data_IF_185321371290
#
_entry.id   IF_185321371290
#
_cell.length_a   1.000
_cell.length_b   1.000
_cell.length_c   1.000
_cell.angle_alpha   90.00
_cell.angle_beta   90.00
_cell.angle_gamma   90.00
#
_symmetry.space_group_name_H-M   'P 1'
#
loop_
_entity.id
_entity.type
_entity.pdbx_description
1 polymer ?
#
# COMPACT_ATOMS: atom_id res chain seq x y z
N UNK A 1 -30.39 -9.63 0.26
CA UNK A 1 -29.36 -9.11 -1.22
C UNK A 1 -30.57 -9.24 -2.24
N UNK A 2 -30.38 -7.38 -2.95
CA UNK A 2 -31.15 -7.33 -3.93
C UNK A 2 -30.18 -8.02 -5.45
N UNK A 3 -30.91 -8.03 -6.36
CA UNK A 3 -30.30 -8.92 -7.75
C UNK A 3 -28.84 -7.86 -7.96
N UNK A 4 -29.28 -6.32 -7.92
CA UNK A 4 -28.13 -5.62 -7.77
C UNK A 4 -27.03 -5.74 -7.01
N UNK A 5 -27.53 -6.04 -5.82
CA UNK A 5 -26.35 -6.00 -5.07
C UNK A 5 -25.74 -7.36 -5.41
N UNK A 6 -25.78 -8.46 -5.57
CA UNK A 6 -25.44 -9.57 -6.45
C UNK A 6 -24.67 -9.29 -7.38
N UNK A 7 -25.22 -8.89 -8.27
CA UNK A 7 -24.61 -8.52 -9.46
C UNK A 7 -23.01 -7.42 -9.11
N UNK A 8 -23.07 -6.55 -8.18
CA UNK A 8 -22.27 -5.45 -7.81
C UNK A 8 -20.73 -6.48 -7.14
N UNK A 9 -21.50 -7.36 -5.94
CA UNK A 9 -20.95 -8.47 -5.51
C UNK A 9 -20.23 -9.17 -5.98
N UNK A 10 -20.34 -9.68 -6.75
CA UNK A 10 -20.27 -10.48 -8.02
C UNK A 10 -18.80 -9.87 -8.75
N UNK A 11 -19.20 -8.61 -9.20
CA UNK A 11 -18.18 -7.85 -10.57
C UNK A 11 -17.16 -7.12 -9.37
N UNK A 12 -16.90 -6.89 -7.98
CA UNK A 12 -16.19 -6.94 -6.90
C UNK A 12 -15.07 -8.29 -7.01
N UNK A 13 -15.87 -8.77 -6.96
CA UNK A 13 -15.34 -10.44 -6.41
C UNK A 13 -14.52 -10.61 -7.72
N UNK A 14 -15.01 -10.88 -8.85
CA UNK A 14 -14.07 -10.93 -9.84
C UNK A 14 -12.93 -10.20 -10.31
N UNK A 15 -13.07 -8.96 -9.50
CA UNK A 15 -11.99 -8.11 -9.65
C UNK A 15 -11.06 -7.82 -8.67
N UNK A 16 -11.05 -8.56 -7.35
CA UNK A 16 -10.43 -8.30 -6.21
C UNK A 16 -9.05 -8.72 -6.20
N UNK A 17 -8.65 -9.33 -7.34
CA UNK A 17 -7.27 -10.01 -7.67
C UNK A 17 -6.81 -8.98 -8.49
N UNK A 18 -7.00 -7.48 -8.93
CA UNK A 18 -6.56 -6.57 -9.21
C UNK A 18 -6.61 -5.22 -8.66
N UNK A 19 -7.53 -5.49 -7.79
CA UNK A 19 -7.31 -4.73 -5.91
C UNK A 19 -6.03 -5.16 -5.31
N UNK A 20 -5.62 -6.36 -5.16
CA UNK A 20 -4.34 -6.86 -4.37
C UNK A 20 -3.35 -6.55 -4.94
N UNK A 21 -3.30 -5.79 -6.11
CA UNK A 21 -1.82 -5.38 -6.77
C UNK A 21 -1.45 -4.11 -5.96
N UNK A 22 -1.93 -3.62 -4.82
CA UNK A 22 -2.14 -1.78 -4.29
C UNK A 22 -0.97 -2.55 -3.25
N UNK A 23 -0.98 -3.40 -2.65
CA UNK A 23 0.32 -3.77 -2.07
C UNK A 23 1.67 -3.71 -2.92
N UNK A 24 1.59 -3.96 -4.32
CA UNK A 24 3.37 -3.82 -4.71
C UNK A 24 3.51 -2.55 -5.19
N UNK A 25 2.22 -1.67 -4.88
CA UNK A 25 3.00 -0.36 -5.61
C UNK A 25 3.36 0.37 -4.89
N UNK A 26 4.18 1.11 -5.24
CA UNK A 26 5.79 1.93 -4.83
C UNK A 26 5.66 3.52 -4.89
N UNK A 27 4.70 3.73 -5.43
CA UNK A 27 4.25 4.86 -6.10
C UNK A 27 2.69 5.49 -5.95
N UNK A 28 2.42 7.13 -5.87
CA UNK A 28 0.76 7.36 -6.11
C UNK A 28 0.07 6.72 -7.11
N UNK A 29 1.11 6.92 -8.43
CA UNK A 29 0.91 6.59 -9.84
C UNK A 29 0.26 5.67 -10.19
N UNK A 30 1.05 4.20 -9.58
CA UNK A 30 1.30 3.29 -9.56
C UNK A 30 -0.37 3.01 -9.12
N UNK A 31 -0.28 3.11 -7.46
CA UNK A 31 -2.13 2.60 -7.30
C UNK A 31 -2.90 3.81 -7.99
N UNK A 32 -2.58 4.59 -8.32
CA UNK A 32 -3.79 4.86 -9.40
C UNK A 32 -4.33 4.23 -10.59
N UNK A 33 -3.13 3.55 -11.18
CA UNK A 33 -3.31 2.60 -12.47
C UNK A 33 -3.57 1.31 -11.68
N UNK A 34 -3.46 0.91 -10.74
CA UNK A 34 -4.38 -0.35 -10.36
C UNK A 34 -5.65 -0.05 -9.91
N UNK A 35 -5.86 1.34 -9.27
CA UNK A 35 -7.66 1.74 -8.92
C UNK A 35 -8.41 1.63 -10.69
N UNK A 36 -7.76 2.29 -11.01
CA UNK A 36 -9.01 2.34 -12.24
C UNK A 36 -8.65 0.80 -13.25
N UNK A 37 -7.51 -0.04 -13.25
CA UNK A 37 -7.69 -1.00 -13.78
C UNK A 37 -8.99 -2.16 -12.87
N UNK A 38 -8.71 -1.71 -11.76
CA UNK A 38 -10.41 -2.62 -11.04
C UNK A 38 -11.38 -1.60 -11.30
N UNK A 39 -11.49 -0.62 -11.24
CA UNK A 39 -12.99 0.40 -11.69
C UNK A 39 -13.42 -0.07 -13.09
N UNK A 40 -12.20 -0.30 -14.14
CA UNK A 40 -12.56 -0.30 -15.25
C UNK A 40 -13.11 -1.73 -15.78
N UNK A 41 -12.32 -2.84 -14.80
CA UNK A 41 -12.73 -4.34 -14.82
C UNK A 41 -14.11 -4.42 -14.27
N UNK A 42 -14.74 -3.86 -12.98
CA UNK A 42 -15.98 -3.94 -12.53
C UNK A 42 -16.73 -3.17 -13.22
N UNK A 43 -16.37 -2.04 -14.08
CA UNK A 43 -17.58 -0.88 -14.71
C UNK A 43 -17.61 -2.56 -16.47
N UNK A 44 -16.67 -3.16 -16.87
CA UNK A 44 -16.88 -3.81 -17.64
C UNK A 44 -17.98 -4.78 -17.68
N UNK A 45 -18.34 -5.22 -16.78
CA UNK A 45 -19.83 -6.15 -15.85
C UNK A 45 -21.06 -5.32 -15.71
N UNK A 46 -20.62 -4.10 -14.86
CA UNK A 46 -21.75 -3.13 -14.48
C UNK A 46 -22.47 -2.14 -15.48
N UNK A 47 -21.66 -1.67 -16.31
CA UNK A 47 -21.77 -0.45 -17.24
C UNK A 47 -21.68 -0.96 -18.89
N UNK A 48 -22.05 -1.99 -19.48
CA UNK A 48 -21.31 -2.87 -20.48
C UNK A 48 -21.71 -1.62 -21.53
N UNK A 49 -22.92 -0.96 -21.59
CA UNK A 49 -22.86 0.45 -22.95
C UNK A 49 -21.79 1.03 -22.94
N UNK A 50 -21.62 1.90 -21.60
CA UNK A 50 -20.58 3.26 -21.44
C UNK A 50 -18.75 2.31 -21.65
N UNK A 51 -18.93 0.85 -21.24
CA UNK A 51 -17.19 0.11 -21.67
C UNK A 51 -17.32 -0.39 -22.74
N UNK A 52 -18.39 -0.42 -23.82
CA UNK A 52 -18.45 -0.53 -25.18
C UNK A 52 -17.93 0.47 -25.62
N UNK A 53 -18.35 1.80 -25.40
CA UNK A 53 -18.31 3.23 -25.78
C UNK A 53 -16.40 3.21 -25.64
N UNK A 54 -16.38 3.20 -24.67
CA UNK A 54 -14.78 3.41 -24.14
C UNK A 54 -13.69 2.36 -24.92
N UNK A 55 -14.32 1.37 -25.05
CA UNK A 55 -13.32 -0.04 -25.59
C UNK A 55 -13.09 0.62 -27.32
N UNK A 56 -14.27 0.91 -28.02
CA UNK A 56 -14.34 0.96 -29.25
C UNK A 56 -13.74 2.19 -29.55
N UNK A 57 -13.41 3.39 -28.21
CA UNK A 57 -13.17 4.87 -28.39
C UNK A 57 -11.20 4.12 -28.73
N UNK A 58 -10.97 3.92 -27.85
CA UNK A 58 -9.63 3.26 -27.45
C UNK A 58 -9.07 2.28 -28.93
N UNK A 59 -9.93 1.38 -29.51
CA UNK A 59 -9.26 0.80 -30.87
C UNK A 59 -9.15 1.75 -31.99
N UNK A 60 -10.39 2.65 -32.37
CA UNK A 60 -10.79 3.80 -33.29
C UNK A 60 -9.52 4.74 -33.06
N UNK A 61 -8.97 5.10 -31.74
CA UNK A 61 -7.60 5.92 -32.20
C UNK A 61 -6.29 5.01 -32.41
N UNK A 62 -5.92 5.12 -33.54
CA UNK A 62 -4.83 4.59 -33.68
C UNK A 62 -3.52 4.28 -32.92
N UNK A 63 -3.12 5.63 -32.53
CA UNK A 63 -2.08 5.38 -31.48
C UNK A 63 -2.48 4.56 -29.64
N UNK A 64 -3.48 4.91 -29.13
CA UNK A 64 -3.59 3.79 -28.63
C UNK A 64 -3.89 2.94 -28.53
N UNK A 65 -4.68 2.21 -29.49
CA UNK A 65 -4.60 0.83 -30.12
C UNK A 65 -3.26 -0.06 -30.81
N UNK A 66 -2.59 0.85 -31.52
CA UNK A 66 -0.83 0.24 -31.48
C UNK A 66 -0.31 0.15 -30.21
N UNK A 67 -0.88 0.91 -29.30
CA UNK A 67 0.45 1.43 -28.14
C UNK A 67 -0.30 -0.17 -27.14
N UNK A 68 -1.39 -0.32 -27.11
CA UNK A 68 -2.34 -1.59 -26.36
C UNK A 68 -1.75 -2.38 -26.86
N UNK A 69 -2.12 -2.56 -28.38
CA UNK A 69 -1.45 -4.00 -29.19
C UNK A 69 0.29 -4.31 -29.12
N UNK A 70 1.08 -3.64 -29.03
CA UNK A 70 2.72 -3.46 -28.88
C UNK A 70 2.71 -3.62 -27.03
N UNK A 71 1.80 -3.87 -26.13
CA UNK A 71 1.98 -3.67 -25.20
C UNK A 71 1.19 -4.52 -24.39
N UNK A 72 0.91 -5.62 -25.06
CA UNK A 72 -0.40 -6.81 -24.94
C UNK A 72 0.95 -8.20 -24.20
N UNK A 73 0.91 -8.51 -23.38
CA UNK A 73 1.25 -9.48 -22.28
C UNK A 73 2.61 -8.82 -22.19
N UNK A 74 3.44 -7.43 -22.24
CA UNK A 74 4.50 -6.64 -21.65
C UNK A 74 4.28 -6.44 -19.72
N UNK A 75 5.31 -6.68 -19.24
CA UNK A 75 4.96 -5.83 -17.92
C UNK A 75 4.19 -4.67 -17.57
N UNK A 76 4.23 -3.84 -18.58
CA UNK A 76 3.46 -2.76 -18.67
C UNK A 76 2.17 -2.34 -19.12
N UNK A 77 2.10 -3.69 -20.02
CA UNK A 77 0.30 -3.50 -20.29
C UNK A 77 -0.58 -3.14 -19.75
N UNK A 78 -0.70 -3.49 -18.67
CA UNK A 78 -1.85 -2.62 -17.96
C UNK A 78 -1.67 -0.86 -17.58
N UNK A 79 -0.42 -0.53 -17.59
CA UNK A 79 -0.26 1.00 -17.58
C UNK A 79 -0.84 1.57 -19.06
N UNK A 80 -0.28 0.58 -20.05
CA UNK A 80 -0.26 0.98 -21.24
C UNK A 80 -2.56 1.25 -21.42
N UNK A 81 -2.58 0.58 -21.50
CA UNK A 81 -4.37 0.38 -21.03
C UNK A 81 -5.04 1.38 -20.37
N UNK A 82 -4.73 1.81 -19.13
CA UNK A 82 -5.33 2.54 -18.50
C UNK A 82 -4.75 3.98 -18.83
N UNK A 83 -3.86 4.06 -19.23
CA UNK A 83 -3.54 5.44 -20.14
C UNK A 83 -3.79 5.85 -21.08
N UNK A 84 -4.13 5.12 -22.24
CA UNK A 84 -5.10 4.88 -23.13
C UNK A 84 -6.80 5.15 -22.75
N UNK A 85 -6.91 4.35 -21.45
CA UNK A 85 -8.78 4.69 -21.25
C UNK A 85 -8.75 5.78 -20.59
N UNK A 86 -7.65 6.13 -19.75
CA UNK A 86 -7.69 7.75 -19.40
C UNK A 86 -7.76 8.96 -20.14
N UNK A 87 -7.38 8.57 -21.45
CA UNK A 87 -6.81 9.45 -22.61
C UNK A 87 -8.25 9.41 -23.14
N UNK A 88 -9.32 9.12 -23.30
CA UNK A 88 -10.86 8.60 -24.09
C UNK A 88 -11.70 9.96 -23.33
N UNK A 89 -12.36 10.09 -23.94
CA UNK A 89 -13.39 10.72 -23.83
C UNK A 89 -14.59 10.18 -22.82
N UNK A 90 -14.96 9.07 -23.05
CA UNK A 90 -15.64 8.23 -22.77
C UNK A 90 -15.49 7.77 -21.34
N UNK A 91 -14.15 7.73 -20.38
CA UNK A 91 -13.48 7.76 -19.13
C UNK A 91 -14.53 8.65 -17.93
N UNK A 92 -14.22 9.59 -18.43
CA UNK A 92 -15.60 10.20 -17.42
C UNK A 92 -17.04 9.38 -17.10
N UNK A 93 -17.19 9.28 -18.45
CA UNK A 93 -18.91 9.16 -18.14
C UNK A 93 -19.05 7.66 -17.56
N UNK A 94 -18.00 6.81 -18.18
CA UNK A 94 -17.99 4.97 -17.44
C UNK A 94 -17.84 5.54 -16.05
N UNK A 95 -16.72 6.12 -15.56
CA UNK A 95 -16.88 6.53 -13.75
C UNK A 95 -17.87 6.68 -13.32
N UNK A 96 -18.42 7.74 -13.81
CA UNK A 96 -19.87 8.37 -13.14
C UNK A 96 -20.93 7.15 -13.32
N UNK A 97 -21.01 6.53 -14.36
CA UNK A 97 -22.02 5.37 -14.10
C UNK A 97 -21.39 4.49 -13.36
N UNK A 98 -20.29 4.16 -13.04
CA UNK A 98 -20.07 3.03 -11.93
C UNK A 98 -20.14 3.54 -10.86
N UNK A 99 -19.58 4.77 -10.35
CA UNK A 99 -20.13 5.46 -9.09
C UNK A 99 -21.69 5.63 -8.81
N UNK A 100 -21.95 5.90 -9.81
CA UNK A 100 -24.16 5.90 -9.74
C UNK A 100 -24.66 4.44 -9.43
N UNK A 101 -23.90 2.89 -9.75
CA UNK A 101 -24.53 1.93 -9.49
C UNK A 101 -23.92 1.72 -8.12
N UNK A 102 -22.34 2.53 -7.89
CA UNK A 102 -22.03 1.53 -6.40
C UNK A 102 -22.66 2.46 -5.20
N UNK A 103 -23.19 3.58 -5.38
CA UNK A 103 -24.24 4.57 -4.49
C UNK A 103 -25.84 4.10 -4.53
N UNK A 104 -26.27 3.43 -5.93
CA UNK A 104 -27.10 2.56 -5.72
C UNK A 104 -27.27 1.41 -4.81
N UNK A 105 -26.38 0.49 -4.64
CA UNK A 105 -26.30 -0.51 -3.80
C UNK A 105 -25.71 -0.44 -2.37
N UNK A 106 -25.72 1.07 -2.15
CA UNK A 106 -24.97 1.44 -1.01
C UNK A 106 -23.27 1.09 -0.60
N UNK A 107 -23.01 1.08 -1.57
CA UNK A 107 -21.40 0.49 -1.71
C UNK A 107 -20.13 1.51 -1.13
N UNK A 108 -19.46 1.48 -0.79
CA UNK A 108 -18.23 1.65 0.24
C UNK A 108 -16.96 2.09 -0.67
N UNK A 109 -17.55 1.79 -2.07
CA UNK A 109 -16.26 1.62 -3.04
C UNK A 109 -15.06 3.01 -2.97
N UNK A 110 -16.00 3.81 -2.88
CA UNK A 110 -14.44 5.02 -2.89
C UNK A 110 -13.60 4.96 -1.98
N UNK A 111 -14.47 4.68 -0.36
CA UNK A 111 -13.78 4.45 1.13
C UNK A 111 -12.77 3.66 0.91
N UNK A 112 -12.89 2.41 0.41
CA UNK A 112 -12.22 1.23 0.41
C UNK A 112 -10.77 1.54 -0.37
N UNK A 113 -11.11 2.50 -1.57
CA UNK A 113 -9.81 2.67 -2.04
C UNK A 113 -8.98 3.60 -1.71
N UNK A 114 -9.61 4.61 -0.51
CA UNK A 114 -8.87 6.00 -0.14
C UNK A 114 -8.37 5.53 1.18
N UNK A 115 -9.14 4.39 1.82
CA UNK A 115 -8.17 3.47 2.76
C UNK A 115 -7.07 2.82 2.48
N UNK A 116 -7.36 2.45 1.77
CA UNK A 116 -5.78 1.21 0.86
C UNK A 116 -4.99 2.29 0.63
N UNK A 117 -5.46 3.16 -0.40
CA UNK A 117 -4.12 3.79 -0.90
C UNK A 117 -3.53 4.82 0.18
N UNK A 118 -4.13 5.54 1.02
CA UNK A 118 -3.59 6.06 2.38
C UNK A 118 -2.77 5.19 3.00
N UNK A 119 -3.64 3.71 3.19
CA UNK A 119 -2.45 2.94 4.05
C UNK A 119 -0.84 2.48 3.29
N UNK A 120 -1.25 2.85 2.62
CA UNK A 120 0.24 2.43 1.53
C UNK A 120 0.88 3.43 1.54
N UNK A 121 0.80 4.65 1.13
CA UNK A 121 1.31 5.37 1.12
C UNK A 121 1.88 5.88 2.54
N UNK A 122 1.34 5.73 3.23
CA UNK A 122 2.06 5.92 5.12
C UNK A 122 2.79 4.95 5.17
N UNK A 123 2.51 3.82 4.67
CA UNK A 123 3.66 2.84 5.10
C UNK A 123 5.32 2.73 4.37
N UNK A 124 4.97 3.37 2.62
CA UNK A 124 6.09 3.56 2.10
C UNK A 124 6.76 4.53 2.43
N UNK A 125 6.08 5.79 3.12
CA UNK A 125 6.40 6.91 3.87
C UNK A 125 7.43 6.44 4.82
N UNK A 126 6.73 5.65 6.00
CA UNK A 126 7.58 4.83 6.97
C UNK A 126 8.92 4.09 6.86
N UNK A 127 8.34 2.91 5.80
CA UNK A 127 9.82 2.66 4.88
C UNK A 127 10.83 3.54 4.74
N UNK A 128 10.87 4.40 3.75
CA UNK A 128 11.42 5.36 3.02
C UNK A 128 12.16 5.84 4.31
N UNK A 129 11.80 6.80 5.75
CA UNK A 129 12.12 7.25 6.35
C UNK A 129 12.99 6.30 7.39
N UNK A 130 12.93 5.45 7.47
CA UNK A 130 13.90 4.14 8.20
C UNK A 130 14.57 3.35 7.65
N UNK A 131 14.72 3.83 5.98
CA UNK A 131 15.51 2.83 5.48
C UNK A 131 17.58 3.26 5.27
N UNK A 132 17.82 4.37 6.12
CA UNK A 132 19.12 4.73 6.24
C UNK A 132 19.35 3.50 7.61
N UNK A 133 18.78 4.17 8.45
CA UNK A 133 18.86 3.25 9.77
C UNK A 133 18.76 1.68 9.65
N UNK A 134 18.06 1.24 8.97
CA UNK A 134 17.84 -0.35 8.56
C UNK A 134 19.20 -0.85 7.80
N UNK A 135 19.48 0.16 6.96
CA UNK A 135 20.84 -0.23 6.27
C UNK A 135 22.25 -0.51 7.52
N UNK A 136 22.21 0.71 8.10
CA UNK A 136 23.40 0.64 9.65
C UNK A 136 22.99 -0.46 10.35
N UNK A 137 22.25 -0.99 10.56
CA UNK A 137 21.54 -2.39 11.45
C UNK A 137 22.14 -3.14 10.73
N UNK A 138 21.72 -3.78 9.42
CA UNK A 138 22.02 -4.71 8.92
C UNK A 138 23.54 -4.81 8.27
N UNK A 139 24.12 -3.51 8.36
CA UNK A 139 25.98 -3.75 7.96
C UNK A 139 25.83 -4.26 9.54
N UNK A 140 25.93 -3.61 10.75
CA UNK A 140 26.46 -4.09 11.75
C UNK A 140 26.24 -5.74 11.96
N UNK A 141 25.26 -5.73 12.03
CA UNK A 141 24.98 -7.53 12.22
C UNK A 141 25.67 -8.19 11.12
N UNK A 142 26.19 -7.87 10.08
CA UNK A 142 27.22 -8.44 9.21
C UNK A 142 28.39 -8.71 9.84
N UNK A 143 29.05 -7.67 10.07
CA UNK A 143 30.23 -7.37 10.65
C UNK A 143 30.38 -7.98 12.04
N UNK A 144 29.57 -8.87 12.68
CA UNK A 144 29.48 -9.48 14.10
C UNK A 144 30.03 -11.18 13.63
N UNK A 145 31.33 -11.33 14.00
CA UNK A 145 32.16 -12.14 13.84
C UNK A 145 31.22 -13.46 14.56
N UNK A 146 30.43 -12.89 16.06
CA UNK A 146 29.45 -14.04 16.38
C UNK A 146 28.22 -13.78 16.85
N UNK A 147 27.68 -13.21 15.92
CA UNK A 147 26.58 -12.91 16.00
C UNK A 147 25.19 -13.43 16.90
N UNK A 148 24.33 -13.18 17.55
CA UNK A 148 23.20 -13.76 18.59
C UNK A 148 22.20 -13.51 18.18
N UNK A 149 21.34 -14.03 18.22
CA UNK A 149 20.12 -14.42 18.11
C UNK A 149 19.61 -12.74 18.58
N UNK A 150 19.80 -12.38 20.07
CA UNK A 150 18.93 -11.21 20.65
C UNK A 150 19.80 -9.84 20.17
N UNK A 151 20.89 -10.15 19.01
CA UNK A 151 21.61 -8.62 18.31
C UNK A 151 20.60 -8.49 17.54
N UNK A 152 19.88 -9.91 16.69
CA UNK A 152 19.08 -9.06 15.69
C UNK A 152 17.52 -8.96 16.82
N UNK A 153 17.55 -9.04 17.30
CA UNK A 153 16.50 -8.92 17.82
C UNK A 153 16.12 -7.31 17.99
N UNK A 154 17.40 -6.77 18.76
CA UNK A 154 17.66 -5.81 19.55
C UNK A 154 17.63 -4.65 18.04
N UNK A 155 18.44 -5.05 16.76
CA UNK A 155 18.19 -4.56 15.54
C UNK A 155 16.74 -4.28 14.79
N UNK A 156 15.98 -5.28 14.97
CA UNK A 156 14.08 -5.32 14.46
C UNK A 156 13.87 -4.32 15.77
N UNK A 157 13.75 -4.11 17.06
CA UNK A 157 12.89 -3.52 17.41
C UNK A 157 13.63 -1.71 17.36
N UNK A 158 14.70 -1.66 17.09
CA UNK A 158 15.20 -0.31 16.76
C UNK A 158 14.62 0.01 15.41
N UNK A 159 14.60 -0.44 14.47
CA UNK A 159 14.12 -0.62 13.13
C UNK A 159 12.67 -0.35 13.99
N UNK A 160 11.50 -1.31 14.02
CA UNK A 160 10.39 -1.13 14.53
C UNK A 160 10.01 0.76 15.38
N UNK A 161 11.09 0.79 16.15
CA UNK A 161 10.68 2.20 17.01
C UNK A 161 11.00 3.24 15.81
N UNK A 162 11.79 3.27 14.75
CA UNK A 162 12.46 4.44 13.62
C UNK A 162 11.19 4.31 12.91
N UNK A 163 10.27 2.89 12.49
CA UNK A 163 9.24 3.22 11.62
C UNK A 163 7.79 3.96 12.52
N UNK A 164 7.81 3.41 13.83
CA UNK A 164 6.91 4.12 14.23
C UNK A 164 7.13 5.65 14.23
N UNK A 165 8.05 6.03 14.59
CA UNK A 165 8.10 7.81 14.39
C UNK A 165 7.78 8.33 13.04
N UNK A 166 7.69 7.37 12.25
CA UNK A 166 7.22 7.87 10.72
C UNK A 166 5.87 7.99 10.81
N UNK A 167 5.05 7.00 11.58
CA UNK A 167 3.65 6.82 11.41
C UNK A 167 2.93 7.64 11.94
N UNK A 168 1.98 8.94 12.12
CA UNK A 168 1.09 8.99 12.30
C UNK A 168 0.49 8.97 13.50
N UNK A 169 -0.27 7.82 13.48
CA UNK A 169 -1.21 7.27 14.50
C UNK A 169 0.00 7.15 15.59
N UNK A 170 0.89 6.61 15.39
CA UNK A 170 1.68 5.98 16.66
C UNK A 170 2.67 7.08 17.24
N UNK A 171 2.82 8.59 17.12
CA UNK A 171 3.46 9.45 17.36
C UNK A 171 3.51 9.61 19.23
N UNK A 172 2.13 9.09 19.97
CA UNK A 172 2.24 8.93 21.46
C UNK A 172 3.14 8.34 21.90
N UNK A 173 2.77 6.72 21.08
CA UNK A 173 2.84 5.90 21.22
C UNK A 173 5.03 5.82 21.19
N UNK A 174 5.47 6.26 20.16
CA UNK A 174 6.64 6.40 19.92
C UNK A 174 7.51 7.43 21.09
N UNK A 175 6.58 8.78 21.74
CA UNK A 175 7.16 9.71 22.55
C UNK A 175 7.15 8.46 23.62
N UNK A 176 6.10 7.76 24.28
CA UNK A 176 6.02 7.39 25.37
C UNK A 176 7.39 6.17 25.61
N UNK A 177 7.61 5.41 24.51
CA UNK A 177 8.95 4.62 24.43
C UNK A 177 10.11 5.49 24.41
N UNK A 178 10.24 6.54 23.76
CA UNK A 178 11.48 7.64 23.62
C UNK A 178 12.05 7.91 25.12
N UNK A 179 10.68 8.00 26.55
CA UNK A 179 10.88 8.49 27.38
C UNK A 179 11.45 7.20 28.51
N UNK A 180 10.71 6.23 28.12
CA UNK A 180 11.45 5.26 28.78
C UNK A 180 12.65 4.56 28.62
N UNK A 181 13.09 4.82 27.33
CA UNK A 181 14.34 3.97 27.24
C UNK A 181 15.59 5.12 27.27
N UNK A 182 15.19 6.53 27.83
CA UNK A 182 16.15 7.36 27.85
C UNK A 182 16.58 8.20 26.59
N UNK A 183 15.75 8.41 25.85
CA UNK A 183 16.26 8.82 24.58
C UNK A 183 16.19 10.31 24.21
N UNK A 184 17.36 10.67 23.88
CA UNK A 184 17.65 12.13 23.53
C UNK A 184 16.68 12.56 22.57
N UNK A 185 17.63 12.20 21.30
CA UNK A 185 17.67 12.13 19.91
C UNK A 185 16.30 11.16 19.30
N UNK A 186 14.97 11.37 19.24
CA UNK A 186 13.77 10.81 18.46
C UNK A 186 14.01 9.53 17.38
N UNK A 187 14.94 10.66 16.53
CA UNK A 187 15.74 10.62 14.77
C UNK A 187 17.02 9.44 15.40
N UNK A 188 17.54 9.50 15.80
CA UNK A 188 18.72 9.21 16.44
C UNK A 188 19.03 7.74 17.39
N UNK A 189 18.21 7.03 17.35
CA UNK A 189 17.78 5.81 18.76
C UNK A 189 19.24 5.03 18.79
N UNK A 190 20.51 4.87 18.23
CA UNK A 190 21.35 4.37 18.21
C UNK A 190 21.88 5.79 19.03
N UNK A 191 21.58 6.69 19.39
CA UNK A 191 22.49 7.52 20.12
C UNK A 191 22.48 7.60 21.45
N UNK A 192 23.64 6.87 22.50
CA UNK A 192 23.70 6.62 23.41
C UNK A 192 22.79 5.15 23.86
N UNK A 193 22.64 4.37 22.80
CA UNK A 193 22.26 3.24 23.10
C UNK A 193 22.38 2.59 24.52
N UNK A 194 21.37 1.66 24.98
CA UNK A 194 21.79 1.12 26.15
C UNK A 194 20.35 -0.09 26.08
N UNK A 195 21.03 -1.31 25.86
CA UNK A 195 20.54 -2.32 25.63
C UNK A 195 19.45 -2.95 26.39
N UNK A 196 19.88 -2.85 27.74
CA UNK A 196 19.17 -2.95 29.14
C UNK A 196 17.73 -2.58 28.91
N UNK A 197 17.63 -1.41 28.58
CA UNK A 197 16.63 -0.55 27.97
C UNK A 197 15.44 -1.09 27.05
N UNK A 198 15.93 -1.78 26.12
CA UNK A 198 15.38 -2.32 25.03
C UNK A 198 15.18 -3.75 25.01
N UNK A 199 14.49 -3.93 26.05
CA UNK A 199 13.24 -5.37 25.77
C UNK A 199 12.00 -5.48 25.60
N UNK A 200 11.57 -6.30 24.90
CA UNK A 200 10.91 -6.52 23.80
C UNK A 200 9.61 -7.50 24.43
N UNK A 201 9.91 -7.91 25.99
CA UNK A 201 9.09 -8.37 26.99
C UNK A 201 8.19 -6.69 27.99
N UNK A 202 9.10 -5.92 27.65
CA UNK A 202 8.51 -4.59 28.41
C UNK A 202 6.82 -4.10 28.03
N UNK A 203 5.88 -4.05 28.82
CA UNK A 203 4.82 -3.90 28.33
C UNK A 203 4.14 -2.73 27.81
N UNK A 204 4.92 -1.78 28.06
CA UNK A 204 5.12 -0.48 27.28
C UNK A 204 5.54 -1.09 25.47
N UNK A 205 6.24 -1.66 25.30
CA UNK A 205 6.74 -2.32 24.05
C UNK A 205 5.77 -2.62 22.87
N UNK A 206 4.71 -3.14 23.35
CA UNK A 206 3.40 -4.00 22.93
C UNK A 206 3.14 -3.27 22.45
N UNK A 207 2.53 -1.70 22.57
CA UNK A 207 1.35 -1.32 22.06
C UNK A 207 2.15 -0.55 20.50
N UNK A 208 3.51 -0.22 20.53
CA UNK A 208 4.46 -0.05 19.83
C UNK A 208 4.60 -1.15 18.56
N UNK A 209 4.80 -2.25 18.97
CA UNK A 209 4.72 -3.61 17.95
C UNK A 209 3.37 -3.71 17.30
N UNK A 210 2.25 -3.83 17.81
CA UNK A 210 1.56 -4.19 17.22
C UNK A 210 0.64 -2.88 16.80
N UNK A 211 0.83 -2.13 16.76
CA UNK A 211 0.54 -0.56 15.94
C UNK A 211 1.98 -0.47 14.58
N UNK A 212 3.01 -1.09 14.55
CA UNK A 212 3.70 -1.08 13.16
C UNK A 212 3.10 -2.30 12.60
N UNK A 213 2.59 -3.45 12.98
CA UNK A 213 2.12 -4.41 12.34
C UNK A 213 0.72 -4.28 11.61
N UNK A 214 -0.25 -3.28 12.62
CA UNK A 214 -1.31 -3.11 11.75
C UNK A 214 -0.79 -1.87 10.41
N UNK A 215 0.07 -0.77 10.68
CA UNK A 215 0.34 -0.13 9.99
C UNK A 215 1.27 -1.03 8.42
N UNK A 216 1.82 -2.37 8.66
CA UNK A 216 1.98 -2.54 7.60
C UNK A 216 1.05 -3.72 6.86
N UNK A 217 0.08 -3.73 7.64
CA UNK A 217 -1.15 -4.98 7.36
C UNK A 217 -1.98 -3.79 6.54
N UNK A 218 -1.92 -2.17 6.45
CA UNK A 218 -2.82 -1.56 6.23
C UNK A 218 -1.65 -1.14 4.88
N UNK A 219 -0.97 -1.05 5.12
CA UNK A 219 0.63 -0.97 3.77
C UNK A 219 -0.09 -2.07 2.96
N UNK A 220 -0.36 -3.14 2.93
CA UNK A 220 -0.78 -4.30 2.26
C UNK A 220 0.94 -5.12 2.12
N UNK A 221 1.03 -5.61 3.46
CA UNK A 221 2.70 -5.71 3.44
C UNK A 221 3.08 -6.67 5.29
N UNK A 222 4.25 -7.22 5.73
CA UNK A 222 4.14 -7.11 6.91
C UNK A 222 5.55 -6.56 6.94
N UNK A 223 5.95 -6.69 8.71
CA UNK A 223 6.95 -5.58 9.42
C UNK A 223 8.27 -6.67 8.78
N UNK A 224 8.19 -7.90 8.76
CA UNK A 224 9.06 -9.23 8.56
C UNK A 224 9.37 -8.68 6.89
N UNK A 225 8.74 -8.53 6.02
CA UNK A 225 8.89 -8.39 4.88
C UNK A 225 9.85 -6.91 4.52
N UNK A 226 9.38 -6.36 5.29
CA UNK A 226 9.77 -4.47 5.38
C UNK A 226 11.58 -4.95 5.83
N UNK A 227 11.82 -5.52 6.66
CA UNK A 227 13.14 -6.41 7.45
C UNK A 227 13.49 -6.57 6.35
N UNK A 228 13.10 -7.89 5.55
CA UNK A 228 13.78 -8.59 5.09
C UNK A 228 14.28 -7.79 3.60
N UNK A 229 13.47 -7.44 3.03
CA UNK A 229 13.60 -6.37 1.88
C UNK A 229 15.36 -5.30 1.74
#
# INVERSE_FOLDING_TARGET
>A
MTPEEILFTNAFNTNRSALALFSKCTSLDELHIVRDAFYLGMASLLCPQEYGSLRESMIIDPTSFTSIANSLNKPNGLEVMITAARASDEWESLLASLHEIATGVNSDLDYIWSTLERGRLEWLSAINAAHPLKVILKDALNNVEKRTENDEVDAKMIYMYALSVSIPALTDISAAWRKIVNMDDSLNPLKNYNADLWDCRHDDWRPLDLGVQEAAERGGSSFRDAWEA
#
